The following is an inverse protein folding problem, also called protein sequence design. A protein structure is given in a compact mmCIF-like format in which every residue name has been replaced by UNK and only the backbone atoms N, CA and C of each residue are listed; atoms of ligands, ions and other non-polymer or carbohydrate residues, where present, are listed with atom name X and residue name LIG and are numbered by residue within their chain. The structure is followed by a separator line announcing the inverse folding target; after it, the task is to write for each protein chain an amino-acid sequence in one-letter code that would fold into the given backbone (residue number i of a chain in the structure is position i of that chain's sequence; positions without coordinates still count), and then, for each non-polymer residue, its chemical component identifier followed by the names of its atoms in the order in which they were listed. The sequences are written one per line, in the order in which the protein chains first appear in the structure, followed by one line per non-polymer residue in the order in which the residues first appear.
data_IF_130956657932
#
_entry.id   IF_130956657932
#
_cell.length_a   1.000
_cell.length_b   1.000
_cell.length_c   1.000
_cell.angle_alpha   90.00
_cell.angle_beta   90.00
_cell.angle_gamma   90.00
#
_symmetry.space_group_name_H-M   'P 1'
#
loop_
_entity.id
_entity.type
_entity.pdbx_description
1 polymer ?
#
# COMPACT_ATOMS: atom_id res chain seq x y z
N UNK A 1 3.56 -24.45 22.01
CA UNK A 1 1.75 -23.91 21.48
C UNK A 1 1.92 -22.27 22.31
N UNK A 2 1.60 -22.16 23.50
CA UNK A 2 1.34 -20.75 23.70
C UNK A 2 2.83 -20.05 23.60
N UNK A 3 4.07 -19.94 23.98
CA UNK A 3 5.46 -19.70 23.34
C UNK A 3 5.02 -19.18 22.10
N UNK A 4 4.59 -20.08 21.02
CA UNK A 4 4.75 -19.95 19.52
C UNK A 4 3.66 -18.72 19.45
N UNK A 5 2.35 -18.84 19.68
CA UNK A 5 1.55 -17.98 19.88
C UNK A 5 2.29 -16.55 20.03
N UNK A 6 2.67 -16.54 21.31
CA UNK A 6 3.42 -15.12 21.98
C UNK A 6 4.30 -14.69 21.11
N UNK A 7 5.45 -15.25 20.64
CA UNK A 7 5.72 -15.01 19.14
C UNK A 7 5.08 -14.58 18.00
N UNK A 8 4.87 -15.03 17.75
CA UNK A 8 3.99 -15.01 16.39
C UNK A 8 3.23 -13.28 17.28
N UNK A 9 2.77 -13.00 17.86
CA UNK A 9 1.55 -11.69 18.08
C UNK A 9 3.13 -10.72 18.28
N UNK A 10 4.14 -10.71 18.98
CA UNK A 10 5.32 -10.16 19.08
C UNK A 10 5.70 -9.88 17.46
N UNK A 11 6.10 -10.70 16.76
CA UNK A 11 6.67 -10.33 14.92
C UNK A 11 5.24 -9.59 14.49
N UNK A 12 3.84 -9.98 14.82
CA UNK A 12 2.91 -9.32 14.46
C UNK A 12 2.79 -7.80 14.52
N UNK A 13 3.37 -7.51 15.77
CA UNK A 13 3.06 -6.11 16.64
C UNK A 13 4.11 -5.45 16.05
N UNK A 14 5.76 -5.92 15.65
CA UNK A 14 6.90 -5.48 15.60
C UNK A 14 6.50 -4.91 13.84
N UNK A 15 5.80 -6.08 13.57
CA UNK A 15 5.94 -5.49 12.18
C UNK A 15 4.43 -4.39 11.37
N UNK A 16 3.69 -4.15 12.66
CA UNK A 16 2.49 -3.23 12.58
C UNK A 16 3.23 -1.82 13.34
N UNK A 17 4.16 -1.73 14.09
CA UNK A 17 4.89 -0.78 14.26
C UNK A 17 5.69 0.07 13.70
N UNK A 18 6.11 -0.85 12.62
CA UNK A 18 7.36 -0.34 10.91
C UNK A 18 6.24 0.51 10.09
N UNK A 19 4.78 -0.68 10.13
CA UNK A 19 4.14 -0.52 9.14
C UNK A 19 3.52 1.32 9.14
N UNK A 20 2.86 1.53 10.92
CA UNK A 20 2.28 2.42 11.12
C UNK A 20 3.19 3.94 11.03
N UNK A 21 4.52 3.34 11.48
CA UNK A 21 5.63 4.73 10.83
C UNK A 21 5.75 4.97 9.15
N UNK A 22 5.88 4.38 8.30
CA UNK A 22 5.33 4.60 6.78
C UNK A 22 4.32 4.73 6.74
N UNK A 23 3.01 4.43 7.16
CA UNK A 23 2.06 5.08 6.51
C UNK A 23 1.59 6.16 7.74
N UNK A 24 2.11 6.81 8.33
CA UNK A 24 2.33 8.31 8.83
C UNK A 24 3.10 8.93 7.67
N UNK A 25 4.23 8.99 7.67
CA UNK A 25 4.80 9.37 6.46
C UNK A 25 3.72 9.65 4.84
N UNK A 26 3.29 8.20 4.36
CA UNK A 26 2.76 8.49 3.43
C UNK A 26 1.28 9.56 3.62
N UNK A 27 0.39 9.50 4.41
CA UNK A 27 -0.37 10.57 4.84
C UNK A 27 0.20 11.74 4.97
N UNK A 28 1.33 12.42 5.21
CA UNK A 28 1.92 13.99 4.93
C UNK A 28 1.71 14.38 3.81
N UNK A 29 1.99 12.99 2.56
CA UNK A 29 1.95 13.64 1.24
C UNK A 29 0.60 14.09 1.12
N UNK A 30 -0.18 13.44 1.34
CA UNK A 30 -1.95 13.85 0.69
C UNK A 30 -2.11 15.11 1.39
N UNK A 31 -2.14 14.89 2.92
CA UNK A 31 -2.54 15.69 3.77
C UNK A 31 -1.62 17.62 3.11
N UNK A 32 -0.22 17.06 2.44
CA UNK A 32 0.52 18.40 2.16
C UNK A 32 -0.52 18.89 0.94
N UNK A 33 -0.60 18.07 0.02
CA UNK A 33 -1.62 18.23 -0.99
C UNK A 33 -2.69 19.21 -0.90
N UNK A 34 -3.31 18.70 -0.31
CA UNK A 34 -4.64 19.14 0.41
C UNK A 34 -4.13 20.91 0.75
N UNK A 35 -3.08 20.68 1.41
CA UNK A 35 -3.04 22.10 2.86
C UNK A 35 -2.44 23.48 1.50
N UNK A 36 -1.69 22.73 0.38
CA UNK A 36 -0.91 23.22 -0.51
C UNK A 36 -2.29 24.37 -1.56
N UNK A 37 -3.20 23.10 -2.35
CA UNK A 37 -3.75 23.40 -2.49
C UNK A 37 -4.87 24.60 -2.10
N UNK A 38 -5.52 24.48 -0.87
CA UNK A 38 -6.15 25.17 -0.40
C UNK A 38 -5.39 26.75 0.18
N UNK A 39 -4.57 26.47 0.24
CA UNK A 39 -3.59 27.50 0.82
C UNK A 39 -3.35 28.64 -0.62
N UNK A 40 -3.03 27.99 -1.82
CA UNK A 40 -2.94 28.42 -2.99
C UNK A 40 -3.86 29.02 -3.44
N UNK A 41 -5.41 29.07 -3.02
CA UNK A 41 -6.53 29.17 -3.76
C UNK A 41 -6.76 30.57 -2.81
N UNK A 42 -6.72 30.23 -1.23
CA UNK A 42 -6.57 31.41 -0.91
C UNK A 42 -5.64 33.03 -1.17
N UNK A 43 -4.72 32.64 -1.12
CA UNK A 43 -3.57 33.44 -1.80
C UNK A 43 -4.28 34.17 -2.59
N UNK A 44 -4.15 33.34 -3.77
CA UNK A 44 -5.17 33.80 -5.32
C UNK A 44 -6.22 35.03 -5.31
N UNK A 45 -7.20 34.15 -4.01
CA UNK A 45 -8.57 34.74 -3.57
C UNK A 45 -8.19 36.55 -3.06
N UNK A 46 -7.41 36.33 -1.89
CA UNK A 46 -6.74 37.46 -1.59
C UNK A 46 -5.93 38.70 -2.00
N UNK A 47 -5.60 38.25 -3.43
CA UNK A 47 -4.48 38.79 -4.33
C UNK A 47 -5.52 39.63 -5.54
N UNK A 48 -7.07 39.06 -5.27
CA UNK A 48 -7.73 39.48 -6.66
C UNK A 48 -7.77 38.58 -7.67
N UNK A 49 -6.99 37.37 -7.83
CA UNK A 49 -6.60 36.69 -8.92
C UNK A 49 -7.34 35.23 -9.15
N UNK A 50 -7.65 35.05 -8.42
CA UNK A 50 -8.82 33.59 -8.14
C UNK A 50 -9.73 33.56 -9.32
N UNK A 51 -10.13 33.20 -10.22
CA UNK A 51 -10.56 32.28 -11.19
C UNK A 51 -11.49 31.13 -10.85
N UNK A 52 -12.58 31.14 -11.50
CA UNK A 52 -13.35 30.31 -11.43
C UNK A 52 -12.98 28.95 -11.45
N UNK A 53 -12.13 28.49 -12.78
CA UNK A 53 -11.67 27.64 -13.36
C UNK A 53 -10.03 27.07 -12.13
N UNK A 54 -9.41 28.29 -11.18
CA UNK A 54 -8.79 27.99 -10.82
C UNK A 54 -9.21 27.28 -9.09
N UNK A 55 -10.37 28.02 -8.94
CA UNK A 55 -10.70 27.19 -7.81
C UNK A 55 -11.41 25.75 -7.92
N UNK A 56 -11.92 25.43 -9.13
CA UNK A 56 -12.73 24.29 -8.94
C UNK A 56 -11.50 23.17 -9.43
N UNK A 57 -10.51 23.71 -9.95
CA UNK A 57 -9.10 22.84 -10.13
C UNK A 57 -8.68 22.52 -8.86
N UNK A 58 -8.45 23.30 -7.66
CA UNK A 58 -7.74 23.48 -6.37
C UNK A 58 -9.08 22.45 -5.80
N UNK A 59 -10.30 22.64 -5.85
CA UNK A 59 -11.38 22.14 -4.94
C UNK A 59 -11.28 20.47 -5.85
N UNK A 60 -11.17 20.30 -6.96
CA UNK A 60 -11.25 18.85 -7.82
C UNK A 60 -9.54 18.31 -6.67
N UNK A 61 -8.35 18.98 -6.54
CA UNK A 61 -7.09 18.03 -6.63
C UNK A 61 -7.68 17.67 -5.36
N UNK A 62 -8.27 19.12 -3.85
CA UNK A 62 -8.65 18.25 -2.53
C UNK A 62 -9.81 17.21 -2.56
N UNK A 63 -10.45 16.83 -3.51
CA UNK A 63 -11.69 16.15 -3.31
C UNK A 63 -10.93 14.27 -3.80
N UNK A 64 -10.09 14.44 -4.67
CA UNK A 64 -9.92 13.16 -5.49
C UNK A 64 -8.64 12.86 -4.29
N UNK A 65 -7.79 13.68 -3.51
CA UNK A 65 -6.72 13.10 -3.05
C UNK A 65 -7.16 12.60 -1.76
N UNK A 66 -8.66 13.78 -0.90
CA UNK A 66 -9.34 13.37 0.21
C UNK A 66 -9.80 11.79 -0.10
N UNK A 67 -10.13 11.01 -1.60
CA UNK A 67 -11.17 9.96 -1.73
C UNK A 67 -9.94 9.12 -1.51
N UNK A 68 -8.58 9.21 -2.36
CA UNK A 68 -7.55 8.57 -2.13
C UNK A 68 -7.28 7.97 -1.01
N UNK A 69 -7.12 9.15 -0.37
CA UNK A 69 -6.89 9.17 1.43
C UNK A 69 -7.51 8.00 2.29
N UNK A 70 -9.02 8.56 2.32
CA UNK A 70 -10.11 7.38 2.51
C UNK A 70 -9.94 5.81 2.26
N UNK A 71 -9.80 5.95 0.84
CA UNK A 71 -9.40 4.34 0.44
C UNK A 71 -8.25 3.82 1.24
N UNK A 72 -7.11 4.34 1.27
CA UNK A 72 -5.96 3.90 2.34
C UNK A 72 -6.08 3.55 3.34
N UNK A 73 -6.88 4.12 4.26
CA UNK A 73 -7.48 4.24 5.58
C UNK A 73 -8.19 3.22 5.53
N UNK A 74 -9.33 2.78 4.54
CA UNK A 74 -10.06 1.36 4.45
C UNK A 74 -9.33 -0.06 4.56
N UNK A 75 -8.67 0.72 3.39
CA UNK A 75 -7.25 -1.08 3.04
C UNK A 75 -6.60 -1.19 4.57
N UNK A 76 -5.84 -0.02 4.96
CA UNK A 76 -5.03 -0.48 6.59
C UNK A 76 -6.05 -0.82 7.41
N UNK A 77 -7.10 -0.40 7.60
CA UNK A 77 -8.25 -1.14 8.23
C UNK A 77 -8.41 -2.65 8.27
N UNK A 78 -8.93 -3.07 7.31
CA UNK A 78 -9.25 -4.31 6.92
C UNK A 78 -8.34 -4.70 6.78
N UNK A 79 -6.68 -4.69 6.54
CA UNK A 79 -5.11 -5.55 6.59
C UNK A 79 -5.43 -5.90 8.06
N UNK A 80 -5.43 -4.77 8.85
CA UNK A 80 -5.09 -5.34 10.88
C UNK A 80 -6.62 -5.93 10.97
N UNK A 81 -7.81 -6.47 10.72
CA UNK A 81 -8.84 -6.62 10.67
C UNK A 81 -8.78 -8.74 11.00
N UNK A 82 -8.95 -9.26 11.47
CA UNK A 82 -8.77 -11.20 12.01
C UNK A 82 -9.98 -11.53 11.20
N UNK A 83 -9.73 -12.12 10.15
CA UNK A 83 -10.46 -13.18 9.66
C UNK A 83 -11.17 -14.01 10.78
N UNK A 84 -12.42 -13.92 10.50
CA UNK A 84 -12.94 -14.86 11.80
C UNK A 84 -13.38 -16.73 10.86
N UNK A 85 -13.39 -16.26 9.52
CA UNK A 85 -13.95 -17.21 8.66
C UNK A 85 -12.95 -17.39 7.49
N UNK A 86 -12.78 -18.67 6.46
CA UNK A 86 -12.23 -18.74 5.61
C UNK A 86 -13.11 -17.74 4.15
N UNK A 87 -13.09 -16.98 3.72
CA UNK A 87 -13.57 -16.62 2.23
C UNK A 87 -12.74 -16.96 1.02
N UNK A 88 -13.45 -16.81 -0.12
CA UNK A 88 -13.06 -17.32 -1.00
C UNK A 88 -13.02 -15.82 -1.86
N UNK A 89 -11.51 -15.59 -2.63
CA UNK A 89 -11.07 -14.01 -2.59
C UNK A 89 -10.20 -14.34 -4.37
N UNK A 90 -10.05 -13.27 -5.22
CA UNK A 90 -9.12 -13.54 -6.19
C UNK A 90 -7.83 -12.94 -5.68
N UNK A 91 -6.87 -13.92 -6.12
CA UNK A 91 -5.55 -13.45 -5.91
C UNK A 91 -5.13 -11.67 -6.24
N UNK A 92 -5.37 -12.27 -7.38
CA UNK A 92 -4.51 -10.74 -8.32
C UNK A 92 -5.44 -9.81 -7.78
N UNK A 93 -6.28 -9.73 -7.25
CA UNK A 93 -6.90 -8.28 -6.72
C UNK A 93 -6.37 -8.32 -5.33
N UNK A 94 -6.36 -9.43 -4.96
CA UNK A 94 -5.86 -8.84 -3.34
C UNK A 94 -4.64 -8.18 -3.11
N UNK A 95 -3.62 -8.68 -4.10
CA UNK A 95 -2.25 -8.22 -4.00
C UNK A 95 -2.57 -6.82 -4.67
N UNK A 96 -3.04 -6.35 -5.69
CA UNK A 96 -3.00 -5.25 -5.93
C UNK A 96 -3.85 -4.19 -4.90
N UNK A 97 -4.83 -4.76 -4.28
CA UNK A 97 -5.23 -3.87 -3.44
C UNK A 97 -4.01 -3.59 -1.90
N UNK A 98 -3.32 -4.37 -1.98
CA UNK A 98 -2.30 -4.56 -0.81
C UNK A 98 -1.26 -3.59 -1.37
N UNK A 99 -0.66 -3.58 -2.49
CA UNK A 99 0.19 -2.88 -3.33
C UNK A 99 0.30 -1.53 -2.47
N UNK A 100 -0.51 -0.64 -2.57
CA UNK A 100 -0.91 0.70 -2.02
C UNK A 100 -0.43 0.48 -0.38
N UNK A 101 -0.39 -0.29 0.24
CA UNK A 101 0.41 -0.14 1.34
C UNK A 101 1.96 -0.24 1.62
N UNK A 102 2.43 -0.18 0.39
CA UNK A 102 3.97 -0.53 0.16
C UNK A 102 4.56 0.43 -0.77
N UNK A 103 3.56 1.44 -1.81
CA UNK A 103 3.83 2.46 -2.62
C UNK A 103 4.63 3.15 -2.17
N UNK A 104 4.70 3.83 -1.45
CA UNK A 104 5.84 4.97 -0.95
C UNK A 104 7.10 4.35 -0.46
N UNK A 105 7.11 2.94 -0.12
CA UNK A 105 8.29 2.20 0.52
C UNK A 105 8.96 2.00 -0.95
N UNK A 106 8.29 1.48 -1.91
CA UNK A 106 8.47 1.23 -3.18
C UNK A 106 9.07 2.34 -3.95
N UNK A 107 8.57 3.17 -4.08
CA UNK A 107 8.70 4.66 -4.98
C UNK A 107 10.25 5.18 -4.38
N UNK A 108 10.06 5.54 -2.73
CA UNK A 108 10.94 6.35 -2.29
C UNK A 108 11.99 5.84 -1.97
N UNK A 109 12.32 4.01 -2.52
CA UNK A 109 13.24 3.39 -2.44
C UNK A 109 14.05 2.98 -4.58
N UNK A 110 13.67 4.25 -5.19
CA UNK A 110 13.76 3.67 -6.54
C UNK A 110 13.09 2.53 -6.95
N UNK A 111 12.46 1.40 -6.24
CA UNK A 111 12.18 -0.15 -6.71
C UNK A 111 11.20 -0.02 -7.81
N UNK A 112 11.41 -0.52 -9.19
CA UNK A 112 10.28 -1.02 -9.82
C UNK A 112 9.85 -2.17 -10.08
N UNK A 113 8.40 -1.93 -10.28
CA UNK A 113 7.76 -3.13 -9.61
C UNK A 113 7.11 -3.65 -10.85
N UNK A 114 7.32 -5.09 -11.53
CA UNK A 114 7.21 -5.89 -12.53
C UNK A 114 6.06 -6.84 -11.67
N UNK A 115 4.80 -6.89 -12.03
CA UNK A 115 3.92 -7.77 -12.03
C UNK A 115 2.88 -8.30 -13.44
N UNK A 116 3.37 -9.92 -13.18
CA UNK A 116 2.87 -10.71 -14.37
C UNK A 116 1.70 -12.08 -13.40
N UNK A 117 0.25 -11.35 -13.26
CA UNK A 117 -0.53 -12.26 -12.31
C UNK A 117 -1.56 -12.73 -13.04
N UNK A 118 -2.01 -14.14 -12.99
CA UNK A 118 -3.09 -14.71 -13.48
C UNK A 118 -4.11 -14.38 -12.91
N UNK A 119 -5.43 -13.72 -13.79
CA UNK A 119 -6.36 -12.74 -13.32
C UNK A 119 -7.46 -13.82 -12.24
N UNK A 120 -7.23 -15.35 -12.89
CA UNK A 120 -8.31 -15.92 -12.92
C UNK A 120 -7.90 -17.11 -11.57
N UNK A 121 -7.17 -16.96 -10.91
CA UNK A 121 -6.94 -17.65 -9.58
C UNK A 121 -7.44 -16.93 -8.38
N UNK A 122 -8.62 -17.88 -7.82
CA UNK A 122 -9.31 -18.04 -6.55
C UNK A 122 -8.52 -18.46 -5.10
N UNK A 123 -8.70 -18.44 -4.21
CA UNK A 123 -7.92 -19.10 -2.95
C UNK A 123 -9.29 -19.05 -2.20
N UNK A 124 -9.75 -19.75 -1.49
CA UNK A 124 -10.37 -20.39 0.05
C UNK A 124 -9.67 -20.25 1.36
N UNK A 125 -9.10 -19.13 1.61
CA UNK A 125 -8.64 -19.20 3.29
C UNK A 125 -8.86 -17.90 3.64
N UNK A 126 -7.84 -17.16 4.39
CA UNK A 126 -8.01 -16.28 5.74
C UNK A 126 -7.33 -14.91 4.54
N UNK A 127 -8.39 -14.23 3.63
CA UNK A 127 -7.80 -13.34 3.26
C UNK A 127 -6.90 -11.98 3.62
N UNK A 128 -7.09 -11.70 4.97
CA UNK A 128 -6.32 -10.76 5.11
C UNK A 128 -5.10 -11.07 5.59
N UNK A 129 -4.83 -12.38 6.21
CA UNK A 129 -3.90 -12.94 6.90
C UNK A 129 -2.85 -13.38 5.57
N UNK A 130 -3.52 -13.48 4.55
CA UNK A 130 -2.98 -13.92 3.35
C UNK A 130 -2.20 -12.73 2.72
N UNK A 131 -3.02 -10.91 3.17
CA UNK A 131 -2.61 -9.86 2.62
C UNK A 131 -1.03 -9.87 3.85
N UNK A 132 -1.30 -10.00 4.60
CA UNK A 132 -0.14 -9.71 5.62
C UNK A 132 0.97 -10.71 5.39
N UNK A 133 1.16 -11.48 4.71
CA UNK A 133 1.79 -12.23 4.33
C UNK A 133 2.67 -11.75 2.96
N UNK A 134 2.10 -11.17 2.23
CA UNK A 134 2.31 -10.59 0.84
C UNK A 134 3.18 -9.51 1.41
N UNK A 135 2.58 -8.41 2.10
CA UNK A 135 2.97 -7.23 2.54
C UNK A 135 3.94 -7.70 3.44
N UNK A 136 4.58 -8.62 4.49
CA UNK A 136 5.51 -8.95 4.53
C UNK A 136 6.57 -9.08 4.01
N UNK A 137 6.53 -10.04 3.02
CA UNK A 137 7.82 -10.59 1.98
C UNK A 137 7.92 -9.28 0.95
N UNK A 138 6.93 -8.26 0.60
CA UNK A 138 7.64 -7.11 -0.34
C UNK A 138 8.53 -6.54 0.56
N UNK A 139 8.27 -6.13 1.84
CA UNK A 139 8.86 -5.43 2.78
C UNK A 139 10.24 -5.83 3.23
N UNK A 140 10.40 -7.11 3.22
CA UNK A 140 11.52 -7.31 3.33
C UNK A 140 12.50 -7.42 1.69
N UNK A 141 12.08 -7.60 1.09
CA UNK A 141 12.59 -7.53 -0.47
C UNK A 141 12.97 -6.17 -0.76
N UNK A 142 11.94 -5.06 -0.09
CA UNK A 142 12.34 -3.91 -0.33
C UNK A 142 13.62 -3.69 1.00
N UNK A 143 13.87 -3.93 2.27
CA UNK A 143 14.94 -3.61 3.22
C UNK A 143 16.28 -4.15 2.34
N UNK A 144 15.92 -5.65 2.01
CA UNK A 144 17.46 -6.54 1.09
C UNK A 144 18.03 -5.37 -0.18
N UNK A 145 17.18 -5.49 -1.00
CA UNK A 145 17.55 -4.29 -2.02
C UNK A 145 18.07 -3.20 -1.60
N UNK A 146 17.40 -1.96 -0.63
CA UNK A 146 18.22 -1.24 -0.05
C UNK A 146 19.46 -1.20 0.69
N UNK A 147 19.67 -2.99 1.28
CA UNK A 147 20.93 -3.06 2.44
C UNK A 147 21.60 -3.22 1.26
N UNK A 148 21.49 -4.12 -0.27
CA UNK A 148 22.94 -4.61 -0.63
C UNK A 148 23.04 -3.66 -2.37
N UNK A 149 22.12 -2.93 -2.97
CA UNK A 149 22.06 -2.39 -4.10
C UNK A 149 22.39 -0.81 -3.85
N UNK A 150 23.63 0.03 -4.65
CA UNK A 150 23.67 1.11 -4.71
C UNK A 150 22.55 1.77 -5.58
N UNK A 151 22.14 3.26 -4.65
CA UNK A 151 21.47 4.24 -5.18
C UNK A 151 21.13 3.72 -7.00
N UNK A 152 22.40 4.01 -8.14
CA UNK A 152 22.92 3.88 -9.32
C UNK A 152 22.57 2.43 -9.84
N UNK A 153 22.18 1.46 -9.03
CA UNK A 153 21.79 -0.13 -9.91
C UNK A 153 20.19 0.00 -9.71
N UNK A 154 19.71 -0.72 -10.69
CA UNK A 154 18.69 -0.84 -11.11
C UNK A 154 18.23 -2.06 -9.85
N UNK A 155 17.19 -1.70 -9.26
CA UNK A 155 16.39 -1.82 -8.67
C UNK A 155 14.99 -2.80 -8.94
N UNK A 156 14.51 -3.95 -9.03
CA UNK A 156 13.54 -4.40 -9.43
C UNK A 156 13.09 -5.78 -8.53
N UNK A 157 11.56 -5.35 -7.90
CA UNK A 157 10.74 -6.60 -7.66
C UNK A 157 9.63 -6.80 -8.81
N UNK A 158 10.00 -8.40 -8.85
CA UNK A 158 8.77 -9.07 -9.62
C UNK A 158 8.03 -9.83 -9.00
N UNK A 159 6.34 -9.58 -9.10
CA UNK A 159 5.13 -10.49 -7.89
C UNK A 159 5.23 -11.50 -9.94
N UNK A 160 4.92 -12.71 -9.82
CA UNK A 160 4.35 -13.40 -10.79
C UNK A 160 3.37 -14.40 -9.72
N UNK A 161 1.91 -14.83 -10.30
CA UNK A 161 1.47 -15.77 -9.60
C UNK A 161 0.41 -16.47 -10.88
N UNK A 162 0.44 -17.70 -10.54
CA UNK A 162 0.32 -18.89 -11.81
C UNK A 162 -0.63 -20.24 -11.51
N UNK A 163 -1.29 -20.38 -11.91
CA UNK A 163 -2.56 -21.59 -11.26
C UNK A 163 -1.34 -22.80 -11.62
N UNK A 164 -1.31 -23.70 -10.68
CA UNK A 164 -0.71 -25.20 -11.49
C UNK A 164 -1.31 -26.32 -10.41
N UNK A 165 -2.13 -26.93 -11.84
CA UNK A 165 -2.91 -27.92 -11.01
C UNK A 165 -3.98 -27.50 -10.23
N UNK A 166 -3.86 -28.17 -8.77
CA UNK A 166 -4.35 -27.64 -7.48
C UNK A 166 -4.00 -26.68 -6.58
N UNK A 167 -2.96 -25.77 -6.77
CA UNK A 167 -2.10 -24.71 -6.27
C UNK A 167 -2.08 -23.52 -7.19
N UNK A 168 -2.34 -22.58 -6.05
CA UNK A 168 -1.44 -21.07 -6.74
C UNK A 168 -0.27 -21.43 -6.15
N UNK A 169 0.84 -20.91 -7.25
CA UNK A 169 2.08 -20.64 -7.10
C UNK A 169 2.32 -18.90 -7.39
N UNK A 170 3.28 -18.24 -6.03
CA UNK A 170 3.30 -16.90 -5.80
C UNK A 170 4.88 -16.89 -6.20
N UNK A 171 5.48 -16.09 -6.91
CA UNK A 171 7.04 -15.96 -6.77
C UNK A 171 6.97 -14.10 -6.34
N UNK A 172 8.19 -13.81 -5.54
CA UNK A 172 8.34 -12.58 -5.04
C UNK A 172 10.27 -12.10 -5.28
#
# INVERSE_FOLDING_TARGET
RRKENLLTEQTKLAAMGEMIGNIAHQWRQPLNIISVSASGAKVKKDLGILSDESLNDSLKQILDTTEHLSETIDVFKDFYKEDKEKSLFNLSQNIHNNLSLIETVIAGNNIELHLDLDKDIYIYNFSNEFSQIIVNILHNACDAIKARLSNDELRIIKITARQEKNKAIIEI
#
